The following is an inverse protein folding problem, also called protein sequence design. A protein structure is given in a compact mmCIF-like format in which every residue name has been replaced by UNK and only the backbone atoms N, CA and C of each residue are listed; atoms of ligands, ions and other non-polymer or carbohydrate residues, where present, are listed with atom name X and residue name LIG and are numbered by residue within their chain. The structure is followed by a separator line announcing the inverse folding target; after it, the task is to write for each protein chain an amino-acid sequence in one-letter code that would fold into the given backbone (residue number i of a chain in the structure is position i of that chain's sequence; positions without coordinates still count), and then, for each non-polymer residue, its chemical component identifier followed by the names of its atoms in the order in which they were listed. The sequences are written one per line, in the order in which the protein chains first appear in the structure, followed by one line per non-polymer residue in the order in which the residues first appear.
data_IF_546303595144
#
_entry.id   IF_546303595144
#
_cell.length_a   1.000
_cell.length_b   1.000
_cell.length_c   1.000
_cell.angle_alpha   90.00
_cell.angle_beta   90.00
_cell.angle_gamma   90.00
#
_symmetry.space_group_name_H-M   'P 1'
#
loop_
_entity.id
_entity.type
_entity.pdbx_description
1 polymer ?
#
# COMPACT_ATOMS: atom_id res chain seq x y z
N UNK A 1 12.62 -20.84 45.17
CA UNK A 1 12.12 -21.46 44.11
C UNK A 1 10.69 -20.65 42.75
N UNK A 2 9.81 -20.42 43.56
CA UNK A 2 8.50 -20.27 42.85
C UNK A 2 8.78 -18.66 42.29
N UNK A 3 9.49 -17.77 42.56
CA UNK A 3 9.76 -16.69 42.41
C UNK A 3 10.23 -16.35 41.36
N UNK A 4 10.94 -17.89 40.79
CA UNK A 4 11.90 -17.52 39.46
C UNK A 4 10.87 -17.82 38.19
N UNK A 5 10.01 -18.68 38.73
CA UNK A 5 9.16 -19.14 37.90
C UNK A 5 7.92 -17.91 37.07
N UNK A 6 7.90 -17.08 38.08
CA UNK A 6 6.96 -15.97 37.71
C UNK A 6 7.89 -14.44 36.63
N UNK A 7 9.16 -14.75 36.49
CA UNK A 7 10.09 -14.22 35.54
C UNK A 7 10.36 -14.19 34.75
N UNK A 8 9.92 -15.61 34.30
CA UNK A 8 9.90 -16.20 33.08
C UNK A 8 9.16 -15.80 32.17
N UNK A 9 7.78 -16.44 33.19
CA UNK A 9 6.17 -16.16 32.10
C UNK A 9 6.33 -14.45 31.95
N UNK A 10 7.10 -13.68 32.88
CA UNK A 10 6.73 -12.28 32.25
C UNK A 10 7.82 -11.77 31.66
N UNK A 11 8.79 -12.68 31.01
CA UNK A 11 9.72 -12.57 29.94
C UNK A 11 9.33 -12.55 28.65
N UNK A 12 8.23 -14.09 28.44
CA UNK A 12 7.75 -14.48 27.22
C UNK A 12 6.33 -13.85 26.79
N UNK A 13 5.77 -12.57 27.65
CA UNK A 13 4.63 -11.50 27.12
C UNK A 13 5.36 -10.25 26.89
N UNK A 14 6.88 -10.07 27.13
CA UNK A 14 7.75 -8.52 26.43
C UNK A 14 8.12 -8.78 25.28
N UNK A 15 7.95 -9.92 24.62
CA UNK A 15 8.28 -9.69 22.90
C UNK A 15 7.79 -8.41 22.35
N UNK A 16 8.30 -7.23 22.38
CA UNK A 16 8.03 -6.09 21.69
C UNK A 16 6.64 -6.38 20.59
N UNK A 17 5.31 -5.98 21.16
CA UNK A 17 4.26 -6.45 20.39
C UNK A 17 4.14 -5.84 19.36
N UNK A 18 5.00 -6.11 18.39
CA UNK A 18 4.71 -5.46 17.04
C UNK A 18 3.35 -5.44 16.52
N UNK A 19 3.05 -4.65 15.56
CA UNK A 19 1.99 -3.93 15.30
C UNK A 19 1.17 -4.44 13.69
N UNK A 20 1.29 -6.41 14.20
CA UNK A 20 1.57 -7.06 13.05
C UNK A 20 0.36 -7.24 12.58
N UNK A 21 -0.97 -6.69 12.96
CA UNK A 21 -2.39 -6.48 12.14
C UNK A 21 -2.34 -5.10 11.62
N UNK A 22 -1.54 -4.41 11.92
CA UNK A 22 -1.52 -2.99 10.81
C UNK A 22 -0.66 -3.46 9.94
N UNK A 23 0.25 -3.83 9.79
CA UNK A 23 1.54 -4.36 8.68
C UNK A 23 0.91 -5.56 7.91
N UNK A 24 0.48 -6.16 8.23
CA UNK A 24 -0.71 -7.41 7.55
C UNK A 24 -1.73 -6.45 6.72
N UNK A 25 -2.02 -5.99 7.40
CA UNK A 25 -3.45 -5.07 6.64
C UNK A 25 -2.77 -4.41 5.84
N UNK A 26 -1.91 -3.03 5.83
CA UNK A 26 -0.89 -2.14 4.60
C UNK A 26 -0.64 -3.45 3.96
N UNK A 27 0.07 -4.45 4.22
CA UNK A 27 0.60 -5.02 3.29
C UNK A 27 -0.12 -6.25 2.48
N UNK A 28 -1.00 -6.41 2.60
CA UNK A 28 -2.15 -7.34 1.71
C UNK A 28 -2.97 -6.03 0.96
N UNK A 29 -3.59 -5.03 1.23
CA UNK A 29 -3.76 -3.79 0.48
C UNK A 29 -2.28 -3.10 -0.35
N UNK A 30 -1.41 -3.21 -0.18
CA UNK A 30 -0.10 -3.21 -1.34
C UNK A 30 -0.34 -3.81 -2.63
N UNK A 31 -0.29 -5.52 -1.94
CA UNK A 31 -0.19 -6.61 -3.01
C UNK A 31 -1.37 -6.47 -3.53
N UNK A 32 -2.79 -5.86 -3.58
CA UNK A 32 -3.68 -5.75 -3.97
C UNK A 32 -3.53 -4.60 -5.28
N UNK A 33 -2.86 -3.18 -4.45
CA UNK A 33 -2.91 -2.15 -5.41
C UNK A 33 -0.99 -2.95 -6.39
N UNK A 34 -0.64 -3.59 -5.84
CA UNK A 34 0.13 -3.91 -7.31
C UNK A 34 -0.08 -4.91 -7.83
N UNK A 35 -0.71 -6.06 -8.10
CA UNK A 35 -1.83 -6.59 -8.84
C UNK A 35 -2.52 -5.48 -9.79
N UNK A 36 -3.45 -4.91 -9.43
CA UNK A 36 -4.47 -3.94 -10.16
C UNK A 36 -3.16 -3.23 -10.96
N UNK A 37 -2.31 -2.53 -10.78
CA UNK A 37 -1.05 -1.81 -11.14
C UNK A 37 -0.80 -2.59 -12.34
N UNK A 38 -0.34 -3.84 -11.94
CA UNK A 38 0.03 -4.68 -12.76
C UNK A 38 -1.21 -4.81 -14.06
N UNK A 39 -2.28 -5.29 -13.72
CA UNK A 39 -3.51 -5.51 -14.60
C UNK A 39 -3.42 -4.86 -15.06
N UNK A 40 -3.24 -3.11 -15.04
CA UNK A 40 -3.63 -2.13 -15.57
C UNK A 40 -2.35 -1.75 -16.99
N UNK A 41 -1.28 -2.23 -16.78
CA UNK A 41 0.33 -2.34 -17.40
C UNK A 41 0.27 -2.99 -18.79
N UNK A 42 -0.32 -4.52 -17.80
CA UNK A 42 -0.54 -5.43 -19.19
C UNK A 42 -1.72 -4.70 -19.83
N UNK A 43 -3.32 -4.16 -19.38
CA UNK A 43 -4.31 -4.03 -20.14
C UNK A 43 -3.71 -2.78 -21.29
N UNK A 44 -2.72 -1.66 -20.71
CA UNK A 44 -2.17 -0.75 -21.70
C UNK A 44 -1.23 -1.18 -22.60
N UNK A 45 -0.55 -2.09 -22.35
CA UNK A 45 0.40 -2.75 -23.18
C UNK A 45 -0.43 -3.94 -24.06
N UNK A 46 -1.36 -4.63 -23.82
CA UNK A 46 -1.91 -5.58 -24.94
C UNK A 46 -2.77 -5.00 -25.66
N UNK A 47 -3.71 -3.76 -25.12
CA UNK A 47 -4.61 -3.07 -26.10
C UNK A 47 -3.34 -1.74 -26.66
N UNK A 48 -2.15 -1.29 -26.36
CA UNK A 48 -1.26 -0.67 -27.43
C UNK A 48 -1.11 -1.80 -27.95
N UNK A 49 -0.78 -2.99 -28.42
CA UNK A 49 -0.06 -3.84 -28.87
C UNK A 49 -0.48 -4.43 -29.93
N UNK A 50 -2.38 -4.42 -29.76
CA UNK A 50 -3.57 -4.60 -30.34
C UNK A 50 -3.39 -3.92 -31.09
N UNK A 51 -3.06 -4.24 -32.77
CA UNK A 51 -3.24 -3.74 -33.98
C UNK A 51 -5.09 -3.67 -34.06
N UNK A 52 -5.91 -4.43 -33.11
CA UNK A 52 -7.42 -4.28 -33.26
C UNK A 52 -8.11 -3.63 -33.22
N UNK A 53 -7.28 -2.02 -32.46
CA UNK A 53 -7.68 -0.93 -31.72
C UNK A 53 -7.10 0.30 -32.68
N UNK A 54 -5.94 -0.40 -33.74
CA UNK A 54 -5.54 0.61 -34.57
C UNK A 54 -6.17 0.82 -36.16
N UNK A 55 -7.40 -0.02 -36.15
CA UNK A 55 -8.07 -0.19 -37.36
C UNK A 55 -8.99 -0.52 -37.44
N UNK A 56 -10.28 -0.15 -36.83
CA UNK A 56 -11.74 0.28 -37.44
C UNK A 56 -12.48 1.07 -36.18
N UNK A 57 -12.68 2.44 -36.50
CA UNK A 57 -13.64 3.68 -36.69
C UNK A 57 -13.45 4.56 -35.50
N UNK A 58 -12.19 4.62 -34.82
CA UNK A 58 -12.07 6.08 -34.29
C UNK A 58 -10.50 6.17 -34.72
N UNK A 59 -10.24 7.57 -35.26
CA UNK A 59 -8.81 7.41 -36.22
C UNK A 59 -8.00 8.27 -34.90
N UNK A 60 -6.98 7.81 -35.06
CA UNK A 60 -5.53 8.30 -34.33
C UNK A 60 -5.29 9.84 -33.94
N UNK A 61 -6.49 10.17 -32.94
CA UNK A 61 -6.33 11.86 -33.24
C UNK A 61 -8.39 11.94 -32.33
N UNK A 62 -9.12 11.26 -32.51
CA UNK A 62 -10.44 11.08 -31.80
C UNK A 62 -10.71 10.81 -30.46
N UNK A 63 -9.63 10.60 -29.97
CA UNK A 63 -9.65 10.79 -28.00
C UNK A 63 -8.36 11.29 -28.36
N UNK A 64 -8.79 12.75 -28.26
CA UNK A 64 -8.25 14.19 -27.89
C UNK A 64 -6.71 14.03 -26.68
N UNK A 65 -6.35 15.20 -26.37
CA UNK A 65 -5.05 15.13 -26.01
C UNK A 65 -4.95 14.55 -24.33
N UNK A 66 -6.56 13.98 -23.86
CA UNK A 66 -6.51 13.67 -22.77
C UNK A 66 -5.63 12.28 -23.16
N UNK A 67 -5.73 11.59 -23.94
CA UNK A 67 -5.25 10.00 -23.94
C UNK A 67 -3.59 10.21 -24.15
N UNK A 68 -2.86 11.17 -24.77
CA UNK A 68 -1.19 11.21 -24.88
C UNK A 68 -0.95 11.44 -23.52
N UNK A 69 -1.21 12.52 -22.69
CA UNK A 69 -0.34 13.34 -21.37
C UNK A 69 -0.88 12.49 -19.89
N UNK A 70 -1.83 11.60 -19.78
CA UNK A 70 -2.92 11.31 -18.86
C UNK A 70 -2.01 10.20 -18.08
N UNK A 71 -1.64 9.15 -19.56
CA UNK A 71 -1.31 7.65 -19.28
C UNK A 71 -0.01 7.46 -18.44
N UNK A 72 0.65 8.51 -18.76
CA UNK A 72 2.28 8.54 -18.33
C UNK A 72 2.35 9.10 -17.15
N UNK A 73 1.26 10.05 -16.48
CA UNK A 73 1.29 10.67 -15.48
C UNK A 73 0.42 9.22 -14.24
N UNK A 74 -0.47 9.19 -14.73
CA UNK A 74 -0.99 7.91 -14.17
C UNK A 74 0.26 6.99 -13.59
N UNK A 75 1.16 6.22 -14.70
CA UNK A 75 2.00 5.48 -14.22
C UNK A 75 2.91 5.83 -13.25
N UNK A 76 3.44 7.28 -13.39
CA UNK A 76 4.00 8.01 -12.59
C UNK A 76 3.75 7.74 -11.34
N UNK A 77 2.31 8.41 -10.81
CA UNK A 77 1.75 8.09 -9.83
C UNK A 77 1.49 6.78 -8.76
N UNK A 78 1.13 5.39 -10.16
CA UNK A 78 1.29 4.74 -9.50
C UNK A 78 2.53 3.91 -8.92
N UNK A 79 3.66 3.97 -10.15
CA UNK A 79 4.55 4.16 -8.90
C UNK A 79 5.35 4.73 -7.88
N UNK A 80 4.68 5.87 -7.40
CA UNK A 80 5.01 6.61 -6.60
C UNK A 80 4.33 6.19 -5.45
N UNK A 81 2.90 5.39 -5.56
CA UNK A 81 2.17 5.05 -4.93
C UNK A 81 2.46 3.74 -4.03
N UNK A 82 3.01 3.04 -4.80
CA UNK A 82 4.14 1.99 -4.45
C UNK A 82 5.40 1.75 -3.82
N UNK A 83 5.82 2.61 -4.22
CA UNK A 83 7.12 3.42 -3.42
C UNK A 83 6.68 3.96 -2.07
N UNK A 84 6.02 4.95 -1.87
CA UNK A 84 5.67 4.82 -0.80
C UNK A 84 5.16 3.94 0.16
N UNK A 85 4.70 3.08 -0.39
CA UNK A 85 3.84 1.82 0.34
C UNK A 85 4.57 0.92 0.56
N UNK A 86 5.44 0.30 0.04
CA UNK A 86 6.75 -0.27 0.31
C UNK A 86 7.79 0.39 1.64
N UNK A 87 8.01 1.31 1.31
CA UNK A 87 8.53 1.82 2.64
C UNK A 87 7.90 2.22 3.57
N UNK A 88 6.87 2.42 4.00
CA UNK A 88 5.58 2.59 4.91
C UNK A 88 5.67 1.19 5.10
N UNK A 89 5.00 0.30 4.66
CA UNK A 89 5.53 -0.87 5.34
C UNK A 89 6.43 -1.58 5.54
N UNK A 90 7.48 -0.83 4.86
CA UNK A 90 8.99 -1.63 6.09
C UNK A 90 9.11 -1.20 7.11
N UNK A 91 8.60 0.12 7.62
CA UNK A 91 8.83 1.12 8.75
C UNK A 91 7.57 0.59 9.75
N UNK A 92 6.80 0.24 9.13
CA UNK A 92 5.57 -0.19 10.30
C UNK A 92 6.36 -1.73 10.86
N UNK A 93 6.97 -2.80 9.99
CA UNK A 93 7.36 -3.62 10.83
C UNK A 93 8.84 -3.67 11.86
N UNK A 94 8.66 -1.96 12.11
CA UNK A 94 10.22 -1.93 12.88
C UNK A 94 9.22 -1.62 14.71
N UNK A 95 9.93 -2.00 15.62
CA UNK A 95 9.99 -2.09 16.78
C UNK A 95 10.11 -0.75 17.73
N UNK A 96 10.28 0.14 16.58
CA UNK A 96 10.19 1.63 16.94
C UNK A 96 9.46 2.52 17.04
N UNK A 97 8.58 3.10 17.97
CA UNK A 97 7.34 3.54 17.86
C UNK A 97 7.41 4.36 17.00
N UNK A 98 8.66 5.50 16.82
CA UNK A 98 8.41 6.93 16.23
C UNK A 98 8.29 6.05 13.95
N UNK A 99 9.59 5.00 14.21
CA UNK A 99 9.29 4.41 12.49
C UNK A 99 7.98 3.78 12.72
N UNK A 100 7.65 2.91 13.41
CA UNK A 100 5.52 2.76 12.86
C UNK A 100 4.87 3.96 12.73
N UNK A 101 5.10 5.05 13.57
CA UNK A 101 3.76 6.65 12.96
C UNK A 101 4.26 7.06 11.86
N UNK A 102 5.72 7.25 11.50
CA UNK A 102 6.63 7.69 9.97
C UNK A 102 5.72 6.80 8.92
N UNK A 103 5.81 5.49 9.13
CA UNK A 103 5.17 4.18 8.27
C UNK A 103 3.88 4.59 8.12
N UNK A 104 3.61 4.36 9.72
CA UNK A 104 1.90 4.74 9.17
C UNK A 104 1.29 6.17 8.22
N UNK A 105 2.23 7.14 8.45
CA UNK A 105 1.87 7.97 7.54
C UNK A 105 1.88 7.97 6.27
N UNK A 106 2.95 7.40 6.00
CA UNK A 106 3.19 6.99 4.83
C UNK A 106 2.26 6.34 4.00
N UNK A 107 2.11 5.45 4.51
CA UNK A 107 0.45 4.69 4.19
C UNK A 107 -0.64 5.59 3.85
N UNK A 108 -1.06 6.33 4.72
CA UNK A 108 -2.10 6.54 4.51
C UNK A 108 -1.83 7.68 3.78
N UNK A 109 -0.76 8.42 3.30
CA UNK A 109 -1.18 8.94 2.10
C UNK A 109 -0.77 8.43 1.12
N UNK A 110 0.15 7.50 0.36
CA UNK A 110 -0.03 6.63 -0.16
C UNK A 110 -1.30 6.20 -0.52
N UNK A 111 -2.58 5.76 0.51
CA UNK A 111 -3.66 5.36 0.02
C UNK A 111 -4.19 6.62 -0.31
N UNK A 112 -4.18 7.71 -0.17
CA UNK A 112 -4.97 9.11 -0.33
C UNK A 112 -5.04 9.43 -2.33
N UNK A 113 -3.59 9.07 -2.15
CA UNK A 113 -2.94 9.43 -3.77
C UNK A 113 -3.43 8.64 -4.25
N UNK A 114 -3.36 7.03 -4.07
CA UNK A 114 -4.53 5.41 -4.38
C UNK A 114 -5.60 6.26 -4.89
N UNK A 115 -6.62 6.56 -3.86
CA UNK A 115 -7.86 7.19 -4.50
C UNK A 115 -8.47 7.45 -5.65
N UNK A 116 -7.73 8.71 -6.15
CA UNK A 116 -8.33 9.30 -7.53
C UNK A 116 -8.32 8.44 -8.84
N UNK A 117 -5.97 7.71 -8.31
CA UNK A 117 -6.13 6.97 -9.50
C UNK A 117 -6.40 5.72 -10.12
N UNK A 118 -7.32 5.40 -8.95
CA UNK A 118 -8.09 3.55 -9.30
C UNK A 118 -7.18 2.81 -9.96
N UNK A 119 -5.87 2.45 -9.74
CA UNK A 119 -5.51 1.21 -10.49
C UNK A 119 -6.04 -0.12 -9.30
N UNK A 120 -7.15 -0.01 -9.68
CA UNK A 120 -7.84 -1.40 -9.73
C UNK A 120 -8.48 -1.87 -8.49
N UNK A 121 -8.39 -1.64 -7.53
CA UNK A 121 -9.00 -2.40 -6.49
C UNK A 121 -9.48 -0.90 -5.05
N UNK A 122 -10.61 -0.45 -5.16
CA UNK A 122 -11.15 -0.08 -3.76
C UNK A 122 -10.71 -0.63 -3.00
N UNK A 123 -10.64 -1.84 -2.68
CA UNK A 123 -10.41 -2.59 -1.39
C UNK A 123 -8.85 -2.88 -1.38
N UNK A 124 -7.71 -2.54 -2.20
CA UNK A 124 -6.76 -2.06 -2.16
C UNK A 124 -6.49 -1.09 -1.04
N UNK A 125 -6.56 0.18 -1.68
CA UNK A 125 -6.44 1.73 -0.80
C UNK A 125 -7.08 1.87 0.44
N UNK A 126 -8.35 0.96 0.55
CA UNK A 126 -9.18 0.66 1.53
C UNK A 126 -8.55 -0.03 3.21
N UNK A 127 -8.16 -1.23 2.61
CA UNK A 127 -6.98 -2.16 3.27
C UNK A 127 -5.57 -1.05 3.87
N UNK A 128 -5.20 -0.48 2.74
CA UNK A 128 -3.81 0.22 3.32
C UNK A 128 -4.16 1.50 3.98
N UNK A 129 -5.69 2.07 4.13
CA UNK A 129 -5.89 3.55 4.87
C UNK A 129 -6.32 2.60 5.68
N UNK A 130 -7.34 1.51 6.26
CA UNK A 130 -7.03 0.84 7.43
C UNK A 130 -5.94 0.43 8.38
N UNK A 131 -4.77 0.27 7.31
CA UNK A 131 -3.59 -0.40 8.22
C UNK A 131 -2.77 0.42 8.89
N UNK A 132 -2.88 1.61 7.58
CA UNK A 132 -2.16 2.95 8.70
C UNK A 132 -3.28 3.83 9.29
N UNK A 133 -4.20 3.59 9.26
CA UNK A 133 -4.93 4.11 11.19
C UNK A 133 -4.62 2.92 12.08
N UNK A 134 -4.56 1.83 11.70
CA UNK A 134 -4.61 0.95 13.21
C UNK A 134 -2.77 1.04 13.38
N UNK A 135 -1.86 1.19 12.63
CA UNK A 135 0.18 2.02 12.75
C UNK A 135 -0.22 3.02 13.89
N UNK A 136 -0.76 4.13 13.30
CA UNK A 136 -1.16 5.94 14.14
C UNK A 136 -1.74 5.09 15.19
N UNK A 137 -2.61 4.33 15.84
CA UNK A 137 -3.50 4.23 17.07
C UNK A 137 -2.91 2.95 17.52
N UNK A 138 -1.72 2.30 17.68
CA UNK A 138 -1.26 1.03 18.16
C UNK A 138 -0.50 1.95 19.30
N UNK A 139 -0.16 1.17 20.48
CA UNK A 139 0.73 1.87 21.29
C UNK A 139 0.94 0.66 22.09
N UNK A 140 2.38 0.58 22.55
CA UNK A 140 2.92 -0.47 22.95
C UNK A 140 2.89 -0.52 24.43
N UNK A 141 1.66 -1.84 24.74
CA UNK A 141 1.12 -2.25 25.90
C UNK A 141 2.06 -2.20 27.24
N UNK A 142 3.68 -2.41 26.90
CA UNK A 142 5.01 -2.35 27.96
C UNK A 142 5.23 -1.65 28.35
N UNK A 143 4.39 -0.12 28.45
CA UNK A 143 4.70 1.38 29.35
C UNK A 143 3.51 1.30 30.22
N UNK A 144 2.83 0.61 31.22
CA UNK A 144 2.51 0.53 32.33
C UNK A 144 3.14 -0.07 33.33
#
# INVERSE_FOLDING_TARGET
MVKQLGKERQKSGSAAEKPVAAFTLALVGLVLQGLGAILVVYMIAFWRSGYWWSGTMMGPGMMGPWSGFLWPLAAALAAAVIGLGIVGVSWLNSAELNKVRDGSVLVLVASVIALPTMFGLIVGSLLMFVGGILGLTWQPSARR
#
